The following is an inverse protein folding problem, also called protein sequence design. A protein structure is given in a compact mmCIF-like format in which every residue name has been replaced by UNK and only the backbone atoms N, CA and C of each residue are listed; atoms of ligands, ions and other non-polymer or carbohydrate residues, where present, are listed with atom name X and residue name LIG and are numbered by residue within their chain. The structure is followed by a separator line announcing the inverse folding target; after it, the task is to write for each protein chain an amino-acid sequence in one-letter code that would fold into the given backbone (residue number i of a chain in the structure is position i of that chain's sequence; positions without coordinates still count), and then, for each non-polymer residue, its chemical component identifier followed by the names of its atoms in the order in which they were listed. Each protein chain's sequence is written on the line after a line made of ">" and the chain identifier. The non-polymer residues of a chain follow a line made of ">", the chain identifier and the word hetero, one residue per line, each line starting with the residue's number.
data_IF_197990099176
#
_entry.id   IF_197990099176
#
_cell.length_a   1.000
_cell.length_b   1.000
_cell.length_c   1.000
_cell.angle_alpha   90.00
_cell.angle_beta   90.00
_cell.angle_gamma   90.00
#
_symmetry.space_group_name_H-M   'P 1'
#
loop_
_entity.id
_entity.type
_entity.pdbx_description
1 polymer ?
#
# COMPACT_ATOMS: atom_id res chain seq x y z
N UNK A 1 2.48 1.09 -0.96
CA UNK A 1 4.15 0.93 -1.03
C UNK A 1 4.31 -0.12 -1.96
N UNK A 2 4.98 -0.40 -3.19
CA UNK A 2 5.24 -1.66 -3.41
C UNK A 2 6.67 -1.51 -4.72
N UNK A 3 7.51 -2.21 -4.80
CA UNK A 3 8.74 -2.24 -5.73
C UNK A 3 7.82 -2.44 -7.71
N UNK A 4 6.77 -3.00 -7.46
CA UNK A 4 5.89 -3.13 -8.91
C UNK A 4 4.89 -1.85 -9.21
N UNK A 5 4.45 -1.16 -8.04
CA UNK A 5 3.90 0.05 -8.16
C UNK A 5 4.39 1.06 -9.65
N UNK A 6 3.30 1.55 -10.42
CA UNK A 6 3.68 2.38 -11.29
C UNK A 6 4.14 3.61 -10.81
N UNK A 7 4.93 4.28 -11.75
CA UNK A 7 5.96 5.17 -10.92
C UNK A 7 5.31 6.28 -11.16
N UNK A 8 4.61 7.80 -10.46
CA UNK A 8 4.70 9.05 -10.73
C UNK A 8 2.67 8.64 -11.14
N UNK A 9 2.09 7.68 -10.81
CA UNK A 9 0.68 7.26 -11.21
C UNK A 9 -0.34 7.81 -11.11
N UNK A 10 -1.29 8.20 -10.90
CA UNK A 10 -2.70 8.62 -10.46
C UNK A 10 -3.96 7.26 -10.67
N UNK A 11 -4.18 6.18 -9.95
CA UNK A 11 -5.21 6.01 -10.59
C UNK A 11 -6.56 6.70 -10.44
N UNK A 12 -7.68 6.46 -11.30
CA UNK A 12 -8.68 7.07 -11.07
C UNK A 12 -9.81 5.77 -11.10
N UNK A 13 -9.06 4.56 -11.25
CA UNK A 13 -10.39 3.76 -10.93
C UNK A 13 -10.99 4.05 -9.30
N UNK A 14 -12.18 4.14 -9.58
CA UNK A 14 -12.87 3.77 -8.26
C UNK A 14 -13.06 2.51 -7.39
N UNK A 15 -12.28 2.28 -6.10
CA UNK A 15 -12.30 0.97 -5.90
C UNK A 15 -13.20 1.45 -4.11
N UNK A 16 -13.18 0.34 -3.52
CA UNK A 16 -13.99 -0.14 -2.16
C UNK A 16 -13.24 -0.72 -1.70
N UNK A 17 -13.63 -1.06 -0.13
CA UNK A 17 -12.93 -1.99 1.02
C UNK A 17 -12.22 -3.30 0.33
N UNK A 18 -13.38 -3.81 -0.41
CA UNK A 18 -13.77 -5.04 -1.25
C UNK A 18 -12.38 -5.19 -2.26
N UNK A 19 -12.16 -3.95 -2.71
CA UNK A 19 -11.29 -4.33 -3.92
C UNK A 19 -9.56 -4.68 -3.12
N UNK A 20 -9.53 -4.93 -2.42
CA UNK A 20 -8.21 -5.63 -1.23
C UNK A 20 -8.67 -6.88 -1.50
N UNK A 21 -9.65 -7.29 -1.15
CA UNK A 21 -10.09 -8.82 -1.08
C UNK A 21 -10.12 -9.50 -2.64
N UNK A 22 -10.28 -8.97 -3.61
CA UNK A 22 -10.71 -8.69 -4.77
C UNK A 22 -8.84 -9.04 -5.53
N UNK A 23 -8.50 -8.37 -5.06
CA UNK A 23 -6.60 -8.73 -5.10
C UNK A 23 -6.01 -10.04 -4.64
N UNK A 24 -6.41 -9.88 -3.49
CA UNK A 24 -5.91 -11.18 -3.04
C UNK A 24 -6.63 -12.49 -3.67
N UNK A 25 -7.83 -12.57 -3.83
CA UNK A 25 -8.45 -13.67 -4.44
C UNK A 25 -7.25 -13.76 -6.09
N UNK A 26 -7.30 -13.06 -6.73
CA UNK A 26 -6.68 -12.91 -7.77
C UNK A 26 -5.58 -13.50 -7.47
N UNK A 27 -4.13 -12.69 -7.27
CA UNK A 27 -3.12 -12.86 -6.46
C UNK A 27 -3.18 -14.73 -5.86
N UNK A 28 -3.82 -15.58 -4.82
CA UNK A 28 -3.95 -16.51 -4.65
C UNK A 28 -5.17 -17.38 -5.74
N UNK A 29 -5.61 -17.37 -6.74
CA UNK A 29 -6.80 -17.50 -7.17
C UNK A 29 -7.22 -18.75 -6.34
N UNK A 30 -7.81 -17.77 -5.20
CA UNK A 30 -8.93 -17.83 -4.52
C UNK A 30 -10.60 -17.19 -5.01
N UNK A 31 -11.78 -18.30 -4.75
CA UNK A 31 -12.39 -17.89 -5.12
C UNK A 31 -13.14 -16.42 -4.12
N UNK A 32 -14.22 -15.83 -4.67
CA UNK A 32 -14.41 -14.76 -3.80
C UNK A 32 -15.61 -15.27 -2.88
N UNK A 33 -15.64 -14.55 -1.78
CA UNK A 33 -16.36 -14.57 -0.45
C UNK A 33 -17.67 -14.08 -0.39
N UNK A 34 -18.00 -13.26 -0.96
CA UNK A 34 -19.49 -12.57 -1.05
C UNK A 34 -19.25 -12.21 -2.34
N UNK A 35 -21.06 -11.74 -2.33
CA UNK A 35 -21.31 -11.10 -4.10
C UNK A 35 -20.32 -9.54 -3.79
N UNK A 36 -20.20 -9.01 -2.90
CA UNK A 36 -19.45 -7.78 -2.55
C UNK A 36 -18.10 -7.48 -3.44
N UNK A 37 -17.40 -8.47 -2.74
CA UNK A 37 -16.01 -8.44 -3.20
C UNK A 37 -16.11 -9.23 -5.15
N UNK A 38 -16.90 -10.56 -5.46
CA UNK A 38 -16.85 -10.68 -6.95
C UNK A 38 -16.84 -9.83 -7.57
N UNK A 39 -17.91 -8.39 -7.63
CA UNK A 39 -18.38 -7.37 -8.24
C UNK A 39 -17.24 -6.47 -7.93
N UNK A 40 -16.10 -6.51 -7.10
CA UNK A 40 -15.17 -4.93 -6.73
C UNK A 40 -14.60 -5.06 -8.07
N UNK A 41 -13.81 -3.90 -8.22
CA UNK A 41 -12.79 -3.74 -8.98
C UNK A 41 -11.41 -3.95 -8.33
N UNK A 42 -10.47 -4.83 -8.96
CA UNK A 42 -9.35 -5.57 -8.69
C UNK A 42 -8.37 -4.18 -8.94
N UNK A 43 -7.47 -4.26 -7.80
CA UNK A 43 -6.06 -3.11 -8.00
C UNK A 43 -4.82 -3.29 -8.79
N UNK A 44 -5.37 -4.08 -9.80
CA UNK A 44 -4.23 -4.21 -10.73
C UNK A 44 -3.60 -3.12 -12.03
N UNK A 45 -5.00 -2.42 -11.73
CA UNK A 45 -4.14 -0.82 -12.53
C UNK A 45 -3.09 0.12 -12.01
N UNK A 46 -3.08 -0.11 -10.62
CA UNK A 46 -2.11 0.14 -10.15
C UNK A 46 -0.31 -0.30 -10.29
N UNK A 47 -0.10 -1.10 -10.96
CA UNK A 47 0.65 -2.18 -10.59
C UNK A 47 0.74 -2.30 -12.07
N UNK A 48 2.59 -2.36 -12.70
CA UNK A 48 3.43 -3.29 -13.49
C UNK A 48 3.89 -4.22 -12.93
N UNK A 49 3.53 -5.04 -13.26
CA UNK A 49 4.55 -6.31 -13.01
C UNK A 49 5.48 -7.02 -14.00
N UNK A 50 5.09 -6.47 -15.38
CA UNK A 50 6.71 -6.41 -15.93
C UNK A 50 7.91 -5.41 -16.37
N UNK A 51 7.62 -4.63 -15.46
CA UNK A 51 8.82 -3.71 -14.86
C UNK A 51 9.70 -4.98 -14.34
N UNK A 52 11.20 -3.96 -14.32
CA UNK A 52 12.09 -4.62 -13.10
C UNK A 52 11.68 -3.97 -11.33
N UNK A 53 11.35 -4.54 -10.49
CA UNK A 53 11.56 -3.45 -9.13
C UNK A 53 11.95 -2.38 -9.14
N UNK A 54 11.54 -1.22 -8.62
CA UNK A 54 11.60 0.03 -8.26
C UNK A 54 12.78 -0.12 -7.22
N UNK A 55 13.58 0.73 -6.99
CA UNK A 55 14.51 0.97 -6.09
C UNK A 55 13.75 1.43 -4.47
N UNK A 56 13.78 0.87 -3.44
CA UNK A 56 13.28 1.32 -2.41
C UNK A 56 13.26 2.68 -2.32
N UNK A 57 12.51 3.43 -1.46
CA UNK A 57 12.30 5.35 -1.37
C UNK A 57 13.46 5.37 -0.63
N UNK A 58 14.29 6.48 -0.59
CA UNK A 58 15.62 7.12 -0.19
C UNK A 58 14.88 7.12 1.21
N UNK A 59 15.74 6.92 2.30
CA UNK A 59 15.40 6.93 3.46
C UNK A 59 15.67 8.47 3.86
N UNK A 60 15.16 8.96 3.92
CA UNK A 60 15.83 10.65 4.89
C UNK A 60 16.03 10.15 6.22
N UNK A 61 17.20 10.48 7.00
CA UNK A 61 17.76 10.06 8.34
C UNK A 61 17.05 11.32 9.28
N UNK A 62 16.50 10.99 9.75
CA UNK A 62 16.11 12.28 10.74
C UNK A 62 17.25 12.49 11.57
N UNK A 63 17.45 13.94 11.83
CA UNK A 63 18.84 14.24 12.70
C UNK A 63 18.30 13.87 14.23
N UNK A 64 18.97 14.47 15.21
CA UNK A 64 18.64 13.71 16.70
C UNK A 64 17.61 15.28 16.92
N UNK A 65 17.66 16.23 16.48
CA UNK A 65 17.12 17.27 16.57
C UNK A 65 15.78 17.51 16.53
N UNK A 66 15.56 17.33 14.84
CA UNK A 66 14.08 16.69 13.76
C UNK A 66 13.71 15.86 14.54
N UNK A 67 14.57 14.63 15.43
CA UNK A 67 13.59 13.74 16.00
C UNK A 67 13.17 14.14 17.64
N UNK A 68 13.63 15.00 18.39
CA UNK A 68 13.36 15.34 19.49
C UNK A 68 12.30 16.55 19.10
N UNK A 69 11.92 17.12 17.81
CA UNK A 69 10.80 18.37 17.43
C UNK A 69 9.97 17.50 17.17
N UNK A 70 9.75 16.32 16.86
CA UNK A 70 8.42 15.61 16.66
C UNK A 70 8.39 14.98 17.87
N UNK A 71 8.49 14.57 18.67
CA UNK A 71 8.57 14.11 20.02
C UNK A 71 7.20 14.51 21.22
N UNK A 72 7.00 16.24 20.78
CA UNK A 72 5.91 17.01 21.55
C UNK A 72 4.69 16.38 20.91
N UNK A 73 4.39 15.56 20.48
CA UNK A 73 3.72 14.92 19.55
C UNK A 73 3.13 13.82 19.08
N UNK A 74 4.32 12.96 19.38
CA UNK A 74 4.18 11.38 19.20
C UNK A 74 4.70 10.66 20.58
N UNK A 75 3.53 10.59 21.46
CA UNK A 75 3.92 9.87 22.93
C UNK A 75 4.67 8.23 22.26
N UNK A 76 5.88 7.63 22.44
CA UNK A 76 6.55 6.81 21.76
C UNK A 76 6.38 5.71 23.17
N UNK A 77 6.20 5.78 23.90
CA UNK A 77 6.27 4.97 25.00
C UNK A 77 4.98 3.95 24.92
N UNK A 78 4.02 3.92 24.37
CA UNK A 78 2.79 3.09 23.89
C UNK A 78 2.56 2.32 22.73
N UNK A 79 3.77 2.31 22.03
CA UNK A 79 4.28 1.27 21.07
C UNK A 79 5.21 0.07 21.21
N UNK A 80 5.35 -0.26 22.30
CA UNK A 80 5.87 -1.67 22.59
C UNK A 80 4.88 -1.80 23.60
N UNK A 81 3.82 -2.81 23.22
CA UNK A 81 3.61 -3.78 24.61
C UNK A 81 2.56 -5.22 23.51
#
# INVERSE_FOLDING_TARGET
>A
LSPYAKQGYIDHTQYQFESTLKFIEWRFSLPPLTDRDLHANNLLNAFDFSQKPLNPPHLVPLTGAEFAAIRPHINLARTID
#
